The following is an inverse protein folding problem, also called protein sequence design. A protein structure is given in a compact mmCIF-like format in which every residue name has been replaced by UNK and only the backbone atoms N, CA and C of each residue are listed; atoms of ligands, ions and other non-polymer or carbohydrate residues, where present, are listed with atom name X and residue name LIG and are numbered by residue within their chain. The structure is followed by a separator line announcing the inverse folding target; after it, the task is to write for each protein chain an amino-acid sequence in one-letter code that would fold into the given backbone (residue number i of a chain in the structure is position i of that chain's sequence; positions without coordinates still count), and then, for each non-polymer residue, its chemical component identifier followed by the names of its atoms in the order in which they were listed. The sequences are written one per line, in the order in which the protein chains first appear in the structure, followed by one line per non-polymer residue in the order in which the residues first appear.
data_IF_794983768463
#
_entry.id   IF_794983768463
#
_cell.length_a   1.000
_cell.length_b   1.000
_cell.length_c   1.000
_cell.angle_alpha   90.00
_cell.angle_beta   90.00
_cell.angle_gamma   90.00
#
_symmetry.space_group_name_H-M   'P 1'
#
loop_
_entity.id
_entity.type
_entity.pdbx_description
1 polymer ?
#
# COMPACT_ATOMS: atom_id res chain seq x y z
N UNK A 1 5.41 -10.87 12.89
CA UNK A 1 5.19 -9.84 11.97
C UNK A 1 5.75 -10.36 10.34
N UNK A 2 4.40 -10.36 9.42
CA UNK A 2 4.40 -10.36 8.21
C UNK A 2 5.58 -10.05 7.08
N UNK A 3 6.18 -10.24 6.50
CA UNK A 3 7.05 -9.50 5.63
C UNK A 3 6.19 -7.88 5.15
N UNK A 4 5.09 -8.04 4.51
CA UNK A 4 4.36 -7.10 4.01
C UNK A 4 4.23 -5.83 4.75
N UNK A 5 3.82 -6.22 6.69
CA UNK A 5 4.00 -5.76 7.43
C UNK A 5 5.61 -4.87 7.80
N UNK A 6 6.56 -5.70 7.58
CA UNK A 6 7.64 -5.04 7.42
C UNK A 6 8.06 -3.76 6.32
N UNK A 7 7.62 -4.53 5.36
CA UNK A 7 7.66 -3.22 3.99
C UNK A 7 6.65 -2.04 4.56
N UNK A 8 5.16 -2.36 4.82
CA UNK A 8 4.55 -0.96 4.93
C UNK A 8 5.49 -0.14 6.61
N UNK A 9 6.14 -0.94 7.52
CA UNK A 9 6.93 -0.38 8.32
C UNK A 9 7.88 1.10 7.77
N UNK A 10 9.08 -0.09 7.27
CA UNK A 10 10.12 0.62 6.89
C UNK A 10 10.18 1.52 5.58
N UNK A 11 8.69 1.56 4.79
CA UNK A 11 8.26 2.65 3.94
C UNK A 11 8.18 4.04 4.69
N UNK A 12 7.19 3.97 6.24
CA UNK A 12 7.02 4.90 7.11
C UNK A 12 8.00 5.53 7.80
N UNK A 13 9.15 4.62 7.51
CA UNK A 13 10.20 4.54 8.49
C UNK A 13 11.37 4.01 8.16
N UNK A 14 12.07 5.54 6.77
CA UNK A 14 12.70 5.04 5.50
C UNK A 14 14.13 5.32 6.56
N UNK A 15 14.37 6.40 7.05
CA UNK A 15 15.76 6.42 7.73
C UNK A 15 16.19 4.92 8.68
N UNK A 16 15.41 3.92 9.43
CA UNK A 16 16.33 2.83 9.61
C UNK A 16 16.79 1.89 8.21
N UNK A 17 16.44 1.99 7.07
CA UNK A 17 17.33 1.80 6.11
C UNK A 17 18.83 3.05 6.01
N UNK A 18 18.32 4.21 5.53
CA UNK A 18 18.96 5.27 5.45
C UNK A 18 18.77 6.61 5.38
N UNK A 19 19.17 7.59 6.45
CA UNK A 19 18.63 8.69 6.53
C UNK A 19 18.44 9.83 4.83
N UNK A 20 17.31 10.30 4.80
CA UNK A 20 16.71 11.24 3.87
C UNK A 20 16.76 10.41 2.37
N UNK A 21 16.32 9.28 2.73
CA UNK A 21 15.38 8.48 1.56
C UNK A 21 14.07 8.74 1.75
N UNK A 22 13.78 9.12 0.25
CA UNK A 22 12.33 9.39 -0.38
C UNK A 22 11.82 7.81 -0.91
N UNK A 23 10.91 7.74 -0.59
CA UNK A 23 9.95 6.46 -1.12
C UNK A 23 9.42 6.69 -2.76
N UNK A 24 9.49 6.05 -2.98
CA UNK A 24 9.40 5.94 -4.81
C UNK A 24 7.98 5.03 -4.93
N UNK A 25 8.34 3.88 -4.94
CA UNK A 25 6.88 2.46 -5.08
C UNK A 25 7.47 1.19 -4.12
N UNK A 26 6.51 0.68 -4.40
CA UNK A 26 6.39 -0.65 -3.93
C UNK A 26 5.48 -1.40 -4.69
N UNK A 27 6.69 -2.93 -4.51
CA UNK A 27 6.56 -4.18 -5.72
C UNK A 27 7.06 -3.68 -7.08
N UNK A 28 7.77 -2.46 -7.32
CA UNK A 28 8.46 -2.33 -8.52
C UNK A 28 8.75 -2.86 -9.51
N UNK A 29 8.00 -3.22 -10.64
CA UNK A 29 8.32 -3.93 -11.66
C UNK A 29 9.63 -3.62 -12.26
N UNK A 30 10.82 -4.38 -12.56
CA UNK A 30 12.47 -4.50 -13.21
C UNK A 30 11.95 -6.52 -14.09
N UNK A 31 11.70 -5.58 -15.57
CA UNK A 31 11.73 -6.88 -16.34
C UNK A 31 10.30 -7.49 -15.93
N UNK A 32 10.40 -8.77 -15.56
CA UNK A 32 9.79 -9.72 -15.11
C UNK A 32 9.16 -10.38 -13.53
N UNK A 33 10.46 -9.50 -13.39
CA UNK A 33 10.49 -9.31 -11.70
C UNK A 33 9.81 -7.95 -11.03
N UNK A 34 9.60 -8.65 -9.82
CA UNK A 34 9.65 -7.17 -8.85
C UNK A 34 10.07 -7.34 -7.33
N UNK A 35 10.73 -6.20 -7.44
CA UNK A 35 11.50 -5.40 -6.34
C UNK A 35 10.67 -5.26 -5.30
N UNK A 36 11.30 -5.63 -3.72
CA UNK A 36 9.59 -5.23 -2.99
C UNK A 36 9.51 -3.26 -2.35
N UNK A 37 11.11 -3.09 -2.63
CA UNK A 37 10.64 -1.62 -2.41
C UNK A 37 11.71 -0.53 -3.61
N UNK A 38 11.48 0.42 -3.70
CA UNK A 38 11.99 1.70 -4.32
C UNK A 38 11.98 2.61 -3.43
N UNK A 39 13.60 3.05 -3.66
CA UNK A 39 13.21 4.60 -3.10
C UNK A 39 14.30 5.62 -3.63
N UNK A 40 14.90 6.80 -3.75
CA UNK A 40 15.56 7.61 -4.19
C UNK A 40 16.43 8.04 -2.81
N UNK A 41 17.50 8.28 -3.05
CA UNK A 41 18.25 8.57 -2.04
C UNK A 41 18.97 9.68 -2.04
N UNK A 42 19.32 10.65 -0.96
CA UNK A 42 19.95 12.20 -0.60
C UNK A 42 20.96 12.59 -1.91
N UNK A 43 21.31 11.80 -2.81
CA UNK A 43 22.22 12.12 -3.86
C UNK A 43 21.24 11.96 -5.33
N UNK A 44 19.77 11.83 -5.12
CA UNK A 44 18.72 11.18 -6.18
C UNK A 44 19.09 10.02 -6.76
N UNK A 45 20.23 9.24 -6.68
CA UNK A 45 20.31 8.03 -7.17
C UNK A 45 18.64 7.04 -6.78
N UNK A 46 18.75 5.96 -7.28
CA UNK A 46 17.56 4.65 -6.53
C UNK A 46 18.23 3.97 -6.46
N UNK A 47 17.61 3.76 -4.87
CA UNK A 47 17.77 2.34 -4.12
C UNK A 47 16.99 1.31 -4.48
N UNK A 48 17.18 0.26 -4.65
CA UNK A 48 16.54 -1.24 -4.76
C UNK A 48 16.28 -1.83 -3.67
N UNK A 49 15.45 -2.11 -2.92
CA UNK A 49 15.64 -2.94 -1.85
C UNK A 49 14.85 -4.09 -1.44
N UNK A 50 15.16 -5.02 -1.87
CA UNK A 50 14.51 -6.63 -1.20
C UNK A 50 14.80 -6.90 -0.29
N UNK A 51 13.19 -6.73 0.60
CA UNK A 51 13.36 -6.76 1.98
C UNK A 51 12.71 -8.35 2.96
N UNK A 52 13.21 -8.54 3.49
CA UNK A 52 12.99 -9.99 3.68
C UNK A 52 13.14 -10.27 5.79
N UNK A 53 12.11 -11.22 6.08
CA UNK A 53 12.12 -11.38 7.82
C UNK A 53 13.13 -11.64 7.93
N UNK A 54 14.23 -13.09 7.34
CA UNK A 54 15.07 -13.48 7.69
C UNK A 54 15.52 -13.61 6.02
N UNK A 55 16.93 -12.92 5.97
CA UNK A 55 17.63 -13.00 4.94
C UNK A 55 18.50 -14.37 4.79
N UNK A 56 18.34 -14.71 3.66
CA UNK A 56 19.24 -16.07 2.74
C UNK A 56 19.88 -15.90 1.45
N UNK A 57 20.41 -16.84 0.81
CA UNK A 57 21.23 -16.56 -0.05
C UNK A 57 20.37 -16.43 -1.10
N UNK A 58 19.10 -17.02 -1.26
CA UNK A 58 18.10 -16.78 -2.18
C UNK A 58 17.81 -15.37 -2.46
N UNK A 59 17.57 -14.12 -1.58
CA UNK A 59 17.62 -12.85 -1.30
C UNK A 59 18.63 -12.71 -2.66
N UNK A 60 20.25 -13.11 -2.05
CA UNK A 60 21.39 -12.43 -2.76
C UNK A 60 20.68 -12.30 -4.37
N UNK A 61 20.58 -13.29 -4.37
CA UNK A 61 20.33 -14.34 -6.07
C UNK A 61 19.45 -13.17 -6.77
N UNK A 62 17.99 -12.66 -5.90
CA UNK A 62 17.09 -12.21 -6.33
C UNK A 62 17.70 -10.56 -5.99
N UNK A 63 18.58 -10.17 -5.85
CA UNK A 63 19.65 -9.08 -5.66
C UNK A 63 20.36 -8.61 -6.92
N UNK A 64 21.35 -9.71 -6.79
CA UNK A 64 21.75 -9.93 -8.34
C UNK A 64 21.16 -9.92 -9.64
N UNK A 65 20.17 -10.56 -10.12
CA UNK A 65 19.10 -10.54 -10.81
C UNK A 65 18.35 -8.68 -11.41
N UNK A 66 18.53 -8.14 -10.15
CA UNK A 66 17.57 -6.84 -10.40
C UNK A 66 18.92 -5.67 -10.71
N UNK A 67 20.19 -5.97 -10.34
CA UNK A 67 21.57 -5.29 -10.85
C UNK A 67 21.78 -5.34 -12.42
N UNK A 68 21.54 -6.52 -12.87
CA UNK A 68 21.96 -7.36 -13.61
C UNK A 68 20.57 -6.61 -15.37
N UNK A 69 19.36 -5.98 -14.80
CA UNK A 69 18.15 -5.75 -15.60
C UNK A 69 18.11 -4.69 -15.38
N UNK A 70 18.42 -3.68 -14.41
CA UNK A 70 18.51 -2.25 -14.40
C UNK A 70 19.47 -1.31 -15.29
N UNK A 71 19.17 -1.17 -16.07
CA UNK A 71 20.19 -0.23 -17.34
C UNK A 71 20.67 1.64 -16.22
N UNK A 72 21.11 1.18 -15.02
CA UNK A 72 21.47 2.93 -14.40
C UNK A 72 22.73 2.31 -13.43
N UNK A 73 24.13 2.67 -14.34
CA UNK A 73 24.97 2.58 -13.51
C UNK A 73 25.29 3.32 -12.18
N UNK A 74 24.42 4.27 -11.82
CA UNK A 74 24.36 4.79 -10.47
C UNK A 74 23.14 4.17 -9.79
N UNK A 75 22.48 3.29 -9.64
CA UNK A 75 21.16 2.26 -8.94
C UNK A 75 22.18 1.69 -7.92
N UNK A 76 21.60 1.33 -6.72
CA UNK A 76 21.71 1.06 -5.61
C UNK A 76 21.05 -0.15 -5.21
N UNK A 77 21.66 -1.24 -5.00
CA UNK A 77 20.95 -2.34 -4.81
C UNK A 77 21.01 -3.02 -3.44
N UNK A 78 20.09 -3.12 -1.97
CA UNK A 78 20.41 -3.48 -0.63
C UNK A 78 19.72 -4.49 -0.58
N UNK A 79 20.27 -5.00 0.15
CA UNK A 79 19.46 -6.40 1.40
C UNK A 79 18.75 -5.95 2.13
N UNK A 80 17.83 -5.65 2.95
CA UNK A 80 17.17 -5.45 4.26
C UNK A 80 16.60 -6.68 5.23
N UNK A 81 16.82 -6.61 6.10
CA UNK A 81 16.25 -7.93 6.91
C UNK A 81 16.38 -7.69 8.30
N UNK A 82 15.33 -8.56 9.02
CA UNK A 82 15.03 -8.57 10.76
C UNK A 82 16.36 -9.55 11.48
N UNK A 83 17.23 -10.34 10.24
CA UNK A 83 18.03 -10.92 10.92
C UNK A 83 18.22 -11.55 9.27
N UNK A 84 19.64 -11.54 9.42
CA UNK A 84 20.67 -12.58 8.65
C UNK A 84 21.08 -14.23 8.77
N UNK A 85 20.83 -14.74 7.66
CA UNK A 85 21.81 -16.40 7.75
C UNK A 85 23.60 -16.04 8.06
N UNK A 86 23.62 -16.75 9.07
CA UNK A 86 25.06 -17.02 9.20
C UNK A 86 26.00 -16.60 8.11
N UNK A 87 27.45 -15.48 8.64
CA UNK A 87 28.00 -15.53 7.84
C UNK A 87 27.74 -14.70 6.32
N UNK A 88 26.23 -14.05 6.15
CA UNK A 88 26.28 -14.11 4.87
C UNK A 88 26.21 -12.33 4.81
N UNK A 89 26.31 -11.56 6.20
CA UNK A 89 26.53 -10.28 6.16
C UNK A 89 27.89 -9.75 6.12
N UNK A 90 28.79 -10.79 6.11
CA UNK A 90 30.35 -10.99 6.41
C UNK A 90 30.67 -11.00 4.76
N UNK A 91 30.06 -12.03 4.03
CA UNK A 91 30.14 -11.96 2.90
C UNK A 91 29.83 -10.68 2.05
N UNK A 92 28.34 -10.42 1.78
CA UNK A 92 27.86 -9.35 1.38
C UNK A 92 28.94 -7.84 1.69
N UNK A 93 29.18 -7.29 3.07
CA UNK A 93 30.08 -6.51 3.53
C UNK A 93 31.71 -6.33 2.06
N UNK A 94 31.99 -8.05 1.92
CA UNK A 94 33.86 -7.90 1.65
C UNK A 94 33.33 -8.08 0.39
N UNK A 95 32.28 -8.20 -0.55
CA UNK A 95 31.64 -7.89 -1.98
C UNK A 95 31.10 -7.09 -2.25
N UNK A 96 31.41 -6.01 -1.21
CA UNK A 96 31.12 -4.32 -1.67
C UNK A 96 28.99 -4.93 -1.44
N UNK A 97 28.34 -5.69 -1.32
CA UNK A 97 26.67 -5.17 -1.60
C UNK A 97 26.23 -4.99 0.09
N UNK A 98 25.61 -3.44 -0.31
CA UNK A 98 24.60 -2.88 0.43
C UNK A 98 23.69 -3.96 1.51
N UNK A 99 23.89 -3.90 2.58
CA UNK A 99 22.75 -4.78 3.53
C UNK A 99 22.17 -3.78 4.90
N UNK A 100 21.10 -3.80 5.22
CA UNK A 100 20.88 -3.60 6.41
C UNK A 100 20.01 -4.46 7.23
N UNK A 101 20.67 -4.67 8.32
CA UNK A 101 19.76 -5.34 9.60
C UNK A 101 18.87 -4.84 10.47
N UNK A 102 17.42 -4.44 10.44
CA UNK A 102 16.76 -3.63 11.20
C UNK A 102 16.15 -3.96 12.44
N UNK A 103 16.48 -3.43 13.76
CA UNK A 103 17.04 -3.49 15.06
C UNK A 103 15.21 -3.22 15.19
N UNK A 104 14.67 -3.90 15.41
CA UNK A 104 12.74 -3.11 15.95
C UNK A 104 12.93 -3.22 17.56
N UNK A 105 12.77 -2.07 18.23
CA UNK A 105 12.50 -1.62 19.65
C UNK A 105 10.93 -2.30 19.50
N UNK A 106 10.80 -3.10 20.70
CA UNK A 106 9.10 -3.24 20.82
C UNK A 106 8.16 -2.03 21.03
N UNK A 107 8.18 -1.08 21.17
CA UNK A 107 7.66 0.32 21.39
C UNK A 107 7.89 0.86 19.83
N UNK A 108 8.72 0.80 18.78
CA UNK A 108 8.43 0.87 17.13
C UNK A 108 7.39 0.68 16.34
N UNK A 109 7.08 -0.68 16.41
CA UNK A 109 5.98 -1.17 16.13
C UNK A 109 4.66 -0.25 16.26
N UNK A 110 4.94 0.18 17.18
CA UNK A 110 3.31 1.19 18.20
C UNK A 110 3.14 2.50 18.07
N UNK A 111 4.20 2.81 16.95
CA UNK A 111 3.92 4.77 17.70
C UNK A 111 5.34 5.00 16.52
N UNK A 112 4.47 5.92 15.12
CA UNK A 112 5.42 6.77 14.42
C UNK A 112 5.03 6.51 13.05
N UNK A 113 4.63 7.08 11.81
CA UNK A 113 3.57 8.26 11.90
C UNK A 113 3.86 9.06 10.71
N UNK A 114 3.18 8.60 9.53
CA UNK A 114 2.36 10.06 8.34
C UNK A 114 2.09 8.86 7.18
N UNK A 115 0.86 9.25 6.63
CA UNK A 115 0.46 8.56 5.59
C UNK A 115 1.28 8.63 4.23
N UNK A 116 1.80 7.71 4.23
CA UNK A 116 2.40 7.99 2.73
C UNK A 116 1.95 7.58 1.55
N UNK A 117 1.96 8.14 0.49
CA UNK A 117 1.02 8.61 -0.48
C UNK A 117 2.00 7.09 -1.54
N UNK A 118 1.20 6.05 -1.36
CA UNK A 118 1.86 4.58 -1.76
C UNK A 118 1.70 4.30 -2.84
N UNK A 119 2.17 5.10 -4.43
CA UNK A 119 2.33 4.32 -5.43
C UNK A 119 2.24 2.58 -5.32
N UNK A 120 1.37 2.30 -6.20
CA UNK A 120 1.71 0.38 -6.15
C UNK A 120 1.57 0.15 -7.68
N UNK A 121 2.83 0.03 -8.28
CA UNK A 121 3.14 -0.16 -9.65
C UNK A 121 3.36 1.10 -10.42
N UNK A 122 3.30 0.67 -11.99
CA UNK A 122 2.79 2.14 -12.58
C UNK A 122 1.57 2.56 -12.44
N UNK A 123 1.22 3.12 -11.03
CA UNK A 123 0.19 4.54 -11.43
C UNK A 123 0.65 5.35 -12.26
N UNK A 124 -0.37 5.69 -12.95
CA UNK A 124 -0.73 7.00 -13.57
C UNK A 124 -0.99 7.91 -12.85
N UNK A 125 -1.00 7.99 -11.55
CA UNK A 125 -1.41 8.96 -10.68
C UNK A 125 -0.52 8.97 -9.57
N UNK A 126 -0.10 10.46 -9.23
CA UNK A 126 0.90 10.58 -8.26
C UNK A 126 0.77 10.92 -6.59
N UNK A 127 -0.92 11.72 -6.77
CA UNK A 127 -1.56 12.21 -5.68
C UNK A 127 -3.05 11.90 -5.52
N UNK A 128 -3.50 11.56 -4.35
CA UNK A 128 -4.75 11.73 -4.33
C UNK A 128 -5.89 12.76 -4.90
N UNK A 129 -5.13 14.18 -4.89
CA UNK A 129 -5.57 14.99 -6.13
C UNK A 129 -5.66 14.81 -7.53
N UNK A 130 -4.79 14.08 -8.25
CA UNK A 130 -4.85 13.77 -9.03
C UNK A 130 -5.65 12.21 -9.52
N UNK A 131 -6.11 11.93 -8.42
CA UNK A 131 -6.56 10.98 -8.78
C UNK A 131 -8.50 11.49 -8.63
N UNK A 132 -8.91 11.94 -8.04
CA UNK A 132 -10.08 13.12 -7.55
C UNK A 132 -10.38 14.03 -8.78
N UNK A 133 -9.31 14.35 -9.15
CA UNK A 133 -9.33 15.58 -10.07
C UNK A 133 -10.06 13.92 -11.55
N UNK A 134 -9.52 13.47 -11.92
CA UNK A 134 -9.87 12.66 -13.02
C UNK A 134 -11.49 11.97 -12.98
N UNK A 135 -11.95 11.79 -12.02
CA UNK A 135 -13.34 11.56 -12.10
C UNK A 135 -14.17 12.90 -12.91
N UNK A 136 -15.13 11.77 -13.48
CA UNK A 136 -16.14 12.55 -14.52
C UNK A 136 -17.26 13.95 -14.79
N UNK A 137 -17.12 14.02 -13.20
CA UNK A 137 -18.10 15.59 -12.91
C UNK A 137 -17.68 15.87 -11.75
N UNK A 138 -17.83 17.34 -11.59
CA UNK A 138 -17.14 18.06 -10.17
C UNK A 138 -18.12 17.58 -9.42
N UNK A 139 -19.83 16.80 -9.32
CA UNK A 139 -20.22 16.19 -8.09
C UNK A 139 -19.44 15.12 -7.43
N UNK A 140 -19.36 13.75 -8.70
CA UNK A 140 -18.00 13.00 -8.09
C UNK A 140 -16.88 13.07 -7.43
N UNK A 141 -16.40 14.48 -8.03
CA UNK A 141 -14.80 15.06 -7.34
C UNK A 141 -15.37 15.47 -6.26
N UNK A 142 -16.38 15.94 -5.63
CA UNK A 142 -16.73 17.14 -4.30
C UNK A 142 -16.82 15.26 -2.97
N UNK A 143 -17.96 14.25 -3.75
CA UNK A 143 -18.23 13.24 -2.96
C UNK A 143 -16.64 12.48 -2.50
N UNK A 144 -15.74 12.15 -3.88
CA UNK A 144 -15.05 11.59 -3.48
C UNK A 144 -13.75 12.06 -3.28
N UNK A 145 -13.54 13.83 -2.89
CA UNK A 145 -12.75 14.34 -1.77
C UNK A 145 -13.21 14.46 -0.63
N UNK A 146 -14.66 14.12 -0.20
CA UNK A 146 -15.46 13.68 1.19
C UNK A 146 -15.18 12.73 1.88
N UNK A 147 -15.21 11.70 0.97
CA UNK A 147 -14.65 10.07 1.35
C UNK A 147 -13.28 10.37 1.90
N UNK A 148 -12.71 10.52 0.93
CA UNK A 148 -10.97 10.26 1.47
C UNK A 148 -10.78 11.40 2.37
N UNK A 149 -10.99 12.74 2.97
CA UNK A 149 -11.02 13.90 3.71
C UNK A 149 -11.91 13.04 5.62
N UNK A 150 -12.67 12.34 5.16
CA UNK A 150 -13.07 11.73 6.17
C UNK A 150 -12.56 10.46 6.89
N UNK A 151 -11.73 9.52 5.41
CA UNK A 151 -11.02 7.92 5.72
C UNK A 151 -9.92 8.32 6.40
N UNK A 152 -9.05 9.68 5.72
CA UNK A 152 -7.76 10.22 6.13
C UNK A 152 -7.74 10.58 7.73
N UNK A 153 -9.08 11.04 8.37
CA UNK A 153 -8.89 11.10 10.12
C UNK A 153 -8.81 10.39 10.43
N UNK A 154 -9.04 9.29 10.08
CA UNK A 154 -9.44 7.78 10.95
C UNK A 154 -8.04 7.54 11.04
N UNK A 155 -8.03 7.37 12.66
CA UNK A 155 -6.74 6.28 13.16
C UNK A 155 -6.16 5.54 12.57
N UNK A 156 -4.92 5.03 12.69
CA UNK A 156 -4.69 4.09 11.93
C UNK A 156 -4.72 3.42 10.53
N UNK A 157 -5.38 4.60 9.55
CA UNK A 157 -5.39 4.34 8.01
C UNK A 157 -4.11 4.80 7.59
N UNK A 158 -4.29 4.37 6.53
CA UNK A 158 -3.19 4.54 5.11
C UNK A 158 -3.77 4.48 4.06
N UNK A 159 -3.17 5.06 3.04
CA UNK A 159 -3.50 4.42 1.74
C UNK A 159 -2.65 4.22 0.49
N UNK A 160 -2.91 3.89 -1.09
CA UNK A 160 -2.31 3.27 -1.89
C UNK A 160 -2.86 3.74 -3.06
N UNK A 161 -2.17 4.36 -4.16
CA UNK A 161 -2.14 4.99 -5.25
C UNK A 161 -2.39 3.51 -6.36
N UNK A 162 -3.31 3.56 -6.99
CA UNK A 162 -2.94 2.11 -8.10
C UNK A 162 -4.09 2.84 -9.45
N UNK A 163 -5.37 2.49 -9.56
CA UNK A 163 -6.22 2.74 -10.32
C UNK A 163 -7.05 3.61 -9.63
N UNK A 164 -7.09 4.18 -8.66
CA UNK A 164 -8.01 4.90 -7.36
C UNK A 164 -7.14 4.77 -6.39
N UNK A 165 -7.56 5.19 -5.28
CA UNK A 165 -7.29 5.48 -3.65
C UNK A 165 -7.41 4.41 -3.21
N UNK A 166 -7.34 3.02 -2.58
CA UNK A 166 -7.19 2.29 -1.77
C UNK A 166 -6.59 2.30 -0.30
N UNK A 167 -7.52 2.12 0.75
CA UNK A 167 -7.21 2.59 1.96
C UNK A 167 -7.18 1.17 2.95
N UNK A 168 -6.19 1.17 3.66
CA UNK A 168 -5.96 -0.17 4.82
C UNK A 168 -6.03 0.29 5.91
N UNK A 169 -5.95 -0.28 6.73
CA UNK A 169 -5.41 0.06 8.17
C UNK A 169 -4.48 -1.10 8.47
N UNK A 170 -3.45 -0.43 9.45
CA UNK A 170 -2.10 -0.61 9.83
C UNK A 170 -2.65 -2.13 10.25
N UNK A 171 -1.10 -2.52 9.74
CA UNK A 171 -0.71 -3.92 11.12
C UNK A 171 -1.90 -5.32 10.26
N UNK A 172 -3.14 -4.57 8.96
CA UNK A 172 -4.36 -5.44 8.84
C UNK A 172 -3.66 -5.82 7.36
N UNK A 173 -4.38 -7.16 6.65
CA UNK A 173 -3.51 -6.86 5.19
C UNK A 173 -4.51 -6.74 4.19
N UNK A 174 -5.47 -6.52 4.68
CA UNK A 174 -6.87 -6.30 3.66
C UNK A 174 -7.19 -5.12 3.67
N UNK A 175 -7.37 -4.48 2.41
CA UNK A 175 -7.81 -2.99 1.99
C UNK A 175 -9.35 -2.92 2.42
N UNK A 176 -9.84 -2.14 3.51
CA UNK A 176 -11.66 -2.13 3.73
C UNK A 176 -12.06 -0.83 2.51
N UNK A 177 -11.63 -0.60 2.05
CA UNK A 177 -11.94 0.77 1.40
C UNK A 177 -11.38 1.22 0.21
N UNK A 178 -12.02 1.43 -1.09
CA UNK A 178 -11.26 2.07 -2.44
C UNK A 178 -12.13 3.08 -2.87
N UNK A 179 -11.79 4.28 -3.52
CA UNK A 179 -12.10 5.03 -4.36
C UNK A 179 -11.64 4.98 -5.76
N UNK A 180 -11.98 4.33 -6.48
CA UNK A 180 -11.60 3.97 -7.84
C UNK A 180 -12.26 4.14 -9.01
N UNK A 181 -11.34 4.97 -9.79
CA UNK A 181 -11.13 5.62 -11.31
C UNK A 181 -11.92 4.61 -12.21
N UNK A 182 -12.37 3.36 -11.69
CA UNK A 182 -12.49 2.31 -12.76
C UNK A 182 -14.18 2.21 -12.34
N UNK A 183 -15.15 3.02 -13.35
CA UNK A 183 -16.72 3.08 -13.42
C UNK A 183 -17.29 4.66 -12.32
N UNK A 184 -16.18 5.78 -12.04
CA UNK A 184 -16.56 6.15 -10.79
C UNK A 184 -17.10 5.55 -9.60
N UNK A 185 -16.65 4.45 -8.74
CA UNK A 185 -16.95 4.36 -7.86
C UNK A 185 -16.24 3.68 -6.63
N UNK A 186 -16.96 4.16 -5.48
CA UNK A 186 -17.02 3.24 -4.63
C UNK A 186 -17.07 1.65 -3.63
N UNK A 187 -15.49 0.96 -3.60
CA UNK A 187 -15.43 -0.33 -3.08
C UNK A 187 -15.41 -0.13 -1.12
N UNK A 188 -16.71 -1.19 -0.92
CA UNK A 188 -16.18 -1.15 0.12
C UNK A 188 -16.01 -3.08 0.48
N UNK A 189 -14.77 -3.36 1.23
CA UNK A 189 -14.50 -4.57 1.48
C UNK A 189 -14.62 -5.04 3.02
N UNK A 190 -15.57 -5.89 2.78
CA UNK A 190 -16.25 -6.79 4.17
C UNK A 190 -15.59 -8.59 4.11
N UNK A 191 -15.58 -9.12 5.04
CA UNK A 191 -15.76 -10.53 5.14
C UNK A 191 -16.48 -11.40 4.08
N UNK A 192 -16.03 -11.99 3.67
CA UNK A 192 -16.71 -12.91 2.74
C UNK A 192 -17.73 -13.70 3.09
N UNK A 193 -17.89 -14.30 4.38
CA UNK A 193 -19.09 -14.75 5.46
C UNK A 193 -19.76 -13.67 5.62
N UNK A 194 -19.56 -12.51 5.67
CA UNK A 194 -20.65 -11.51 6.24
C UNK A 194 -21.44 -10.50 5.20
N UNK A 195 -20.89 -10.69 3.96
CA UNK A 195 -20.94 -9.88 2.58
C UNK A 195 -22.59 -9.65 2.42
N UNK A 196 -23.30 -10.63 2.68
CA UNK A 196 -24.69 -11.16 2.22
C UNK A 196 -25.40 -10.25 3.20
N UNK A 197 -24.95 -10.37 4.22
CA UNK A 197 -25.73 -10.05 5.72
C UNK A 197 -25.50 -8.51 5.85
N UNK A 198 -23.87 -7.66 5.57
CA UNK A 198 -24.26 -6.22 5.38
C UNK A 198 -24.69 -6.01 4.09
N UNK A 199 -24.57 -6.44 3.28
CA UNK A 199 -25.26 -5.99 2.08
C UNK A 199 -27.07 -5.63 2.27
N UNK A 200 -27.49 -6.69 2.71
CA UNK A 200 -29.16 -6.46 3.70
C UNK A 200 -29.29 -5.80 4.71
N UNK A 201 -28.60 -5.17 4.96
CA UNK A 201 -28.29 -4.13 6.29
C UNK A 201 -28.40 -2.91 5.58
N UNK A 202 -27.75 -2.41 4.71
CA UNK A 202 -27.89 -1.84 3.99
C UNK A 202 -28.19 -1.16 2.89
N UNK A 203 -28.76 -2.06 2.25
CA UNK A 203 -29.78 -1.64 0.73
C UNK A 203 -30.71 -0.78 0.61
N UNK A 204 -31.29 -0.31 1.97
CA UNK A 204 -32.23 0.05 2.28
C UNK A 204 -32.41 1.38 2.35
N UNK A 205 -31.13 1.93 2.97
CA UNK A 205 -30.88 3.42 3.17
C UNK A 205 -29.57 4.16 1.77
N UNK A 206 -29.38 3.06 1.19
CA UNK A 206 -28.07 3.90 0.38
C UNK A 206 -27.92 2.61 -0.97
N UNK A 207 -27.97 2.96 -2.08
CA UNK A 207 -27.86 2.64 -3.19
C UNK A 207 -26.63 2.03 -3.54
N UNK A 208 -26.56 0.33 -3.29
CA UNK A 208 -25.63 -0.19 -3.02
C UNK A 208 -25.38 -1.80 -3.99
N UNK A 209 -24.68 -2.19 -4.58
CA UNK A 209 -24.66 -3.08 -5.57
C UNK A 209 -23.68 -4.67 -5.14
N UNK A 210 -23.97 -5.29 -5.25
CA UNK A 210 -22.53 -6.77 -5.39
C UNK A 210 -22.32 -7.02 -6.62
N UNK A 211 -20.97 -7.21 -6.65
CA UNK A 211 -20.34 -7.05 -8.51
C UNK A 211 -20.61 -8.66 -8.35
N UNK A 212 -20.80 -8.64 -10.39
CA UNK A 212 -21.19 -9.36 -10.86
C UNK A 212 -19.65 -10.88 -10.85
N UNK A 213 -18.80 -10.17 -11.11
CA UNK A 213 -17.52 -11.16 -10.99
C UNK A 213 -17.69 -11.72 -9.54
N UNK A 214 -17.40 -13.31 -9.87
CA UNK A 214 -18.22 -14.05 -8.74
C UNK A 214 -16.33 -14.34 -8.08
N UNK A 215 -15.49 -13.46 -8.58
CA UNK A 215 -14.13 -13.34 -7.76
C UNK A 215 -14.21 -12.38 -6.54
N UNK A 216 -15.15 -11.35 -6.79
CA UNK A 216 -14.69 -10.29 -6.07
C UNK A 216 -15.90 -10.25 -4.47
N UNK A 217 -15.95 -11.51 -3.57
CA UNK A 217 -16.82 -12.56 -2.82
C UNK A 217 -16.27 -11.01 -1.56
N UNK A 218 -15.79 -10.30 -1.75
CA UNK A 218 -15.67 -9.29 -0.34
C UNK A 218 -16.17 -8.03 -0.87
N UNK A 219 -16.55 -7.59 -1.72
CA UNK A 219 -16.88 -6.29 -1.85
C UNK A 219 -18.60 -6.27 -2.17
N UNK A 220 -18.70 -5.05 -1.45
CA UNK A 220 -19.91 -4.15 -1.82
C UNK A 220 -19.40 -2.65 -2.45
N UNK A 221 -20.33 -2.47 -3.82
CA UNK A 221 -20.01 -1.55 -4.81
C UNK A 221 -20.79 -0.20 -4.55
N UNK A 222 -20.53 1.15 -4.52
CA UNK A 222 -21.28 1.72 -4.13
C UNK A 222 -21.01 3.38 -5.73
N UNK A 223 -22.12 3.60 -6.86
CA UNK A 223 -21.45 4.53 -7.95
C UNK A 223 -21.54 5.89 -6.87
N UNK A 224 -20.33 6.46 -7.52
CA UNK A 224 -20.27 7.74 -6.66
C UNK A 224 -21.23 8.66 -6.54
N UNK A 225 -21.82 8.71 -8.01
CA UNK A 225 -22.96 9.74 -8.46
C UNK A 225 -24.51 8.97 -7.32
N UNK A 226 -24.37 8.22 -6.70
CA UNK A 226 -25.65 7.85 -6.11
C UNK A 226 -25.30 8.32 -4.48
N UNK A 227 -24.57 8.56 -4.21
CA UNK A 227 -24.20 9.04 -2.87
C UNK A 227 -24.87 10.18 -2.41
N UNK A 228 -25.76 10.04 -1.70
CA UNK A 228 -26.43 11.89 -1.37
C UNK A 228 -25.89 12.37 -0.08
N UNK A 229 -24.94 11.87 1.01
CA UNK A 229 -24.55 12.59 2.32
C UNK A 229 -23.81 11.77 2.51
N UNK A 230 -22.35 12.10 2.87
CA UNK A 230 -21.91 11.54 3.81
C UNK A 230 -21.95 10.77 4.79
N UNK A 231 -22.94 11.74 5.72
CA UNK A 231 -24.13 10.66 7.02
C UNK A 231 -24.52 9.29 6.51
N UNK A 232 -24.99 9.31 5.28
CA UNK A 232 -25.61 8.26 4.98
C UNK A 232 -24.21 6.69 4.70
N UNK A 233 -23.21 7.59 4.40
CA UNK A 233 -22.09 6.32 4.41
C UNK A 233 -21.47 5.68 5.09
N UNK A 234 -20.98 6.88 6.28
CA UNK A 234 -20.18 6.25 7.38
C UNK A 234 -20.58 5.47 7.94
N UNK A 235 -21.57 4.81 8.49
CA UNK A 235 -21.96 3.28 9.05
C UNK A 235 -21.56 2.12 8.33
N UNK A 236 -21.20 2.62 7.13
CA UNK A 236 -20.84 1.37 6.21
C UNK A 236 -19.31 1.30 5.82
N UNK A 237 -18.56 2.33 6.02
CA UNK A 237 -17.39 2.48 5.92
C UNK A 237 -16.92 1.82 7.10
N UNK A 238 -17.14 2.47 8.12
CA UNK A 238 -17.00 2.13 9.91
C UNK A 238 -17.26 0.63 9.90
N UNK A 239 -18.58 -0.06 9.30
CA UNK A 239 -18.59 -1.02 9.65
C UNK A 239 -17.26 -2.11 8.67
N UNK A 240 -16.66 -1.45 7.47
CA UNK A 240 -15.78 -1.53 6.60
C UNK A 240 -14.69 -2.15 7.88
N UNK A 241 -14.38 -0.77 8.19
CA UNK A 241 -12.69 -0.34 8.95
C UNK A 241 -12.92 -1.68 10.09
N UNK A 242 -13.71 -1.96 10.26
CA UNK A 242 -13.88 -2.76 11.80
C UNK A 242 -13.85 -3.85 11.49
N UNK A 243 -14.89 -4.73 10.55
CA UNK A 243 -14.93 -5.59 10.15
C UNK A 243 -14.12 -6.36 9.12
N UNK A 244 -13.45 -5.80 8.22
CA UNK A 244 -12.76 -6.02 7.00
C UNK A 244 -12.09 -8.03 7.11
N UNK A 245 -11.45 -7.86 8.16
CA UNK A 245 -10.40 -9.19 8.52
C UNK A 245 -10.90 -10.72 8.45
#
# INVERSE_FOLDING_TARGET
MREMQLHDFLITNSDLIEEQLEFISQEFRIGSYRCDLLFKDRNGRQLYVEVKLKVDDRAVGQLLRYAGLVDDNNARFMLVGLTFVHGLKEGLTKHGYEHREIQLAAREISITVKHPTLSRGESKFHSPDEVIASFKSSVTQTIAKNIFDHVDQISDTYYYISDGIMFKRKGRNYKFLSISTVQDRLLIHVPVKKRDIIFKQFQSGIKIYLPIDKRDKNQIDIQLKDIASMESLVPIIQMAYEERE
#
